data_IF_827539409385
#
_entry.id   IF_827539409385
#
_cell.length_a   1.000
_cell.length_b   1.000
_cell.length_c   1.000
_cell.angle_alpha   90.00
_cell.angle_beta   90.00
_cell.angle_gamma   90.00
#
_symmetry.space_group_name_H-M   'P 1'
#
loop_
_entity.id
_entity.type
_entity.pdbx_description
1 polymer ?
#
# COMPACT_ATOMS: atom_id res chain seq x y z
N UNK A 1 -9.06 36.97 23.54
CA UNK A 1 -10.69 38.05 22.46
C UNK A 1 -10.17 37.08 21.48
N UNK A 2 -11.23 36.04 21.11
CA UNK A 2 -11.23 35.77 19.43
C UNK A 2 -11.94 36.78 18.35
N UNK A 3 -11.26 36.90 17.62
CA UNK A 3 -11.59 37.87 16.27
C UNK A 3 -12.60 37.95 15.55
N UNK A 4 -13.85 38.19 15.58
CA UNK A 4 -14.85 37.75 14.92
C UNK A 4 -14.40 37.84 13.25
N UNK A 5 -14.02 36.42 12.42
CA UNK A 5 -13.65 36.51 11.21
C UNK A 5 -14.10 35.21 10.68
N UNK A 6 -15.31 35.46 10.10
CA UNK A 6 -15.94 34.42 8.87
C UNK A 6 -14.80 33.72 8.64
N UNK A 7 -13.50 34.28 8.10
CA UNK A 7 -12.79 33.73 7.07
C UNK A 7 -10.99 33.41 7.76
N UNK A 8 -10.61 32.47 7.79
CA UNK A 8 -9.68 32.00 8.35
C UNK A 8 -7.82 32.79 7.80
N UNK A 9 -7.26 33.14 8.72
CA UNK A 9 -6.32 33.36 7.94
C UNK A 9 -6.06 32.57 7.03
N UNK A 10 -5.65 31.29 7.01
CA UNK A 10 -5.30 30.00 6.36
C UNK A 10 -5.89 30.53 4.70
N UNK A 11 -7.76 30.04 4.95
CA UNK A 11 -8.25 30.62 3.54
C UNK A 11 -8.14 31.94 3.01
N UNK A 12 -7.39 32.78 3.63
CA UNK A 12 -7.43 34.22 2.77
C UNK A 12 -6.02 34.32 2.07
N UNK A 13 -5.07 33.64 2.56
CA UNK A 13 -3.81 33.10 1.71
C UNK A 13 -3.50 32.35 0.67
N UNK A 14 -4.27 31.45 0.77
CA UNK A 14 -4.57 30.27 -0.16
C UNK A 14 -6.03 30.50 -0.91
N UNK A 15 -6.89 31.46 -0.67
CA UNK A 15 -7.57 32.30 -1.78
C UNK A 15 -7.18 33.41 -2.84
N UNK A 16 -6.05 34.22 -1.85
CA UNK A 16 -4.99 35.06 -2.31
C UNK A 16 -4.20 34.64 -3.62
N UNK A 17 -3.66 33.61 -3.07
CA UNK A 17 -3.05 32.88 -3.81
C UNK A 17 -3.70 32.28 -5.10
N UNK A 18 -4.58 31.30 -5.31
CA UNK A 18 -5.51 31.03 -5.92
C UNK A 18 -5.87 32.39 -7.02
N UNK A 19 -6.41 33.42 -6.18
CA UNK A 19 -6.68 34.52 -7.57
C UNK A 19 -5.14 35.10 -7.98
N UNK A 20 -3.99 35.18 -7.31
CA UNK A 20 -3.02 35.54 -8.04
C UNK A 20 -2.45 34.95 -9.04
N UNK A 21 -2.17 33.24 -8.83
CA UNK A 21 -2.09 32.07 -9.74
C UNK A 21 -2.62 32.33 -10.94
N UNK A 22 -4.30 32.46 -10.78
CA UNK A 22 -5.50 32.20 -11.97
C UNK A 22 -4.60 33.62 -13.04
N UNK A 23 -4.42 35.07 -12.10
CA UNK A 23 -3.96 35.74 -13.03
C UNK A 23 -2.85 36.02 -13.69
N UNK A 24 -1.65 35.30 -13.02
CA UNK A 24 -0.08 34.91 -13.38
C UNK A 24 -0.34 33.90 -14.76
N UNK A 25 -1.21 33.21 -14.67
CA UNK A 25 -1.23 31.99 -15.64
C UNK A 25 -2.28 32.85 -17.14
N UNK A 26 -2.84 33.63 -16.38
CA UNK A 26 -3.35 34.39 -17.77
C UNK A 26 -3.08 35.42 -18.23
N UNK A 27 -1.64 36.16 -17.62
CA UNK A 27 -1.37 37.21 -17.92
C UNK A 27 0.13 35.94 -18.85
N UNK A 28 0.74 35.21 -18.34
CA UNK A 28 1.64 34.25 -18.93
C UNK A 28 1.10 33.91 -20.27
N UNK A 29 0.01 32.95 -19.88
CA UNK A 29 -1.12 32.27 -21.77
C UNK A 29 -1.30 33.68 -22.61
N UNK A 30 -1.13 34.59 -22.37
CA UNK A 30 -1.63 35.90 -22.99
C UNK A 30 -0.46 36.36 -23.89
N UNK A 31 1.05 36.04 -23.38
CA UNK A 31 2.01 36.58 -24.05
C UNK A 31 2.42 35.92 -25.17
N UNK A 32 1.49 34.94 -25.91
CA UNK A 32 1.80 34.30 -27.54
C UNK A 32 2.08 35.63 -28.27
N UNK A 33 3.06 35.31 -29.41
CA UNK A 33 2.47 36.93 -30.01
C UNK A 33 2.19 36.41 -31.35
N UNK A 34 2.35 34.85 -31.97
CA UNK A 34 2.18 34.87 -33.46
C UNK A 34 0.24 34.53 -33.36
N UNK A 35 -0.49 34.94 -32.93
CA UNK A 35 -2.16 34.46 -32.53
C UNK A 35 -2.81 35.96 -32.75
N UNK A 36 -4.25 35.48 -33.41
CA UNK A 36 -5.14 37.17 -33.31
C UNK A 36 -5.22 37.22 -31.83
N UNK A 37 -6.28 38.41 -31.76
CA UNK A 37 -6.24 38.64 -30.27
C UNK A 37 -7.60 37.74 -29.64
N UNK A 38 -8.42 37.18 -30.68
CA UNK A 38 -9.52 36.16 -30.11
C UNK A 38 -8.81 35.19 -29.25
N UNK A 39 -7.96 34.46 -30.24
CA UNK A 39 -7.01 33.43 -30.03
C UNK A 39 -6.02 33.30 -28.50
N UNK A 40 -5.54 34.52 -28.48
CA UNK A 40 -4.33 34.82 -27.56
C UNK A 40 -5.42 35.16 -26.16
N UNK A 41 -6.80 35.38 -26.11
CA UNK A 41 -7.82 35.49 -24.91
C UNK A 41 -8.09 33.48 -24.90
N UNK A 42 -8.58 33.43 -25.82
CA UNK A 42 -8.87 31.78 -25.59
C UNK A 42 -8.11 30.90 -25.34
N UNK A 43 -6.76 30.97 -25.79
CA UNK A 43 -6.01 30.30 -25.52
C UNK A 43 -5.62 30.26 -23.84
N UNK A 44 -5.40 30.62 -23.10
CA UNK A 44 -5.50 30.63 -21.49
C UNK A 44 -6.43 30.51 -20.49
N UNK A 45 -7.92 30.97 -21.36
CA UNK A 45 -9.27 30.79 -20.82
C UNK A 45 -9.58 29.08 -21.16
N UNK A 46 -9.50 28.50 -22.51
CA UNK A 46 -9.56 27.24 -22.66
C UNK A 46 -7.99 26.00 -22.60
N UNK A 47 -7.29 26.27 -21.40
CA UNK A 47 -5.96 25.61 -21.08
C UNK A 47 -5.48 25.08 -22.56
N UNK A 48 -5.63 26.18 -23.51
CA UNK A 48 -4.78 25.93 -24.66
C UNK A 48 -5.23 25.31 -25.82
N UNK A 49 -6.60 24.26 -25.16
CA UNK A 49 -7.66 23.98 -26.53
C UNK A 49 -8.19 24.97 -27.91
N UNK A 50 -8.32 26.03 -27.76
CA UNK A 50 -8.70 26.81 -28.61
C UNK A 50 -7.67 28.44 -28.51
N UNK A 51 -6.54 28.30 -29.24
CA UNK A 51 -5.15 29.11 -29.10
C UNK A 51 -4.15 28.28 -28.65
N UNK A 52 -2.95 29.12 -28.55
CA UNK A 52 -2.18 28.95 -27.61
C UNK A 52 -1.97 29.86 -26.79
N UNK A 53 -0.44 28.66 -25.79
CA UNK A 53 -0.17 29.48 -24.67
C UNK A 53 0.67 29.79 -24.98
N UNK A 54 1.25 31.05 -24.10
CA UNK A 54 3.18 31.40 -24.20
C UNK A 54 3.87 30.32 -23.96
N UNK A 55 4.52 30.39 -22.83
CA UNK A 55 5.43 29.61 -22.45
C UNK A 55 4.71 28.44 -21.32
N UNK A 56 4.49 27.12 -21.81
CA UNK A 56 3.76 26.06 -21.54
C UNK A 56 4.59 25.81 -20.26
N UNK A 57 5.71 25.45 -20.05
CA UNK A 57 5.50 25.65 -18.56
C UNK A 57 5.50 26.28 -17.23
N UNK A 58 5.98 28.08 -17.81
CA UNK A 58 5.33 28.83 -16.21
C UNK A 58 3.67 28.65 -16.31
N UNK A 59 2.87 28.46 -17.75
CA UNK A 59 1.40 28.40 -17.99
C UNK A 59 1.04 26.89 -16.79
N UNK A 60 1.48 26.13 -17.15
CA UNK A 60 1.04 24.73 -16.67
C UNK A 60 1.69 25.15 -15.16
N UNK A 61 2.61 25.72 -14.32
CA UNK A 61 3.07 26.03 -13.44
C UNK A 61 2.08 26.77 -12.46
N UNK A 62 1.57 27.89 -13.21
CA UNK A 62 0.82 28.84 -12.56
C UNK A 62 -1.16 28.47 -12.51
N UNK A 63 -0.98 27.47 -13.69
CA UNK A 63 -2.31 26.86 -13.31
C UNK A 63 -2.85 25.70 -12.37
N UNK A 64 -1.59 24.68 -12.35
CA UNK A 64 -1.16 23.39 -10.91
C UNK A 64 -1.51 24.36 -9.82
N UNK A 65 -0.70 25.43 -9.53
CA UNK A 65 -0.84 26.32 -8.75
C UNK A 65 -1.95 26.89 -7.99
N UNK A 66 -2.96 27.90 -9.02
CA UNK A 66 -3.85 27.87 -8.87
C UNK A 66 -5.16 26.58 -8.61
N UNK A 67 -4.73 25.44 -8.92
CA UNK A 67 -5.73 24.41 -9.04
C UNK A 67 -5.29 23.76 -7.20
N UNK A 68 -3.96 23.97 -7.37
CA UNK A 68 -3.52 23.28 -5.37
C UNK A 68 -4.04 24.29 -5.03
N UNK A 69 -4.03 25.47 -4.99
CA UNK A 69 -4.23 26.70 -3.55
C UNK A 69 -5.81 26.83 -3.51
N UNK A 70 -6.23 26.69 -5.14
CA UNK A 70 -8.13 26.75 -4.86
C UNK A 70 -8.88 25.49 -4.25
N UNK A 71 -8.17 24.22 -4.38
CA UNK A 71 -8.59 23.23 -3.33
C UNK A 71 -8.93 23.12 -1.95
N UNK A 72 -7.25 24.01 -1.74
CA UNK A 72 -7.11 23.89 -0.95
C UNK A 72 -7.67 25.20 0.00
N UNK A 73 -8.07 26.16 -0.42
CA UNK A 73 -8.63 27.12 -0.34
C UNK A 73 -10.72 26.60 0.26
N UNK A 74 -11.19 26.03 -0.52
CA UNK A 74 -12.15 25.17 -0.77
C UNK A 74 -12.37 24.12 0.19
N UNK A 75 -11.25 23.05 0.47
CA UNK A 75 -10.97 22.45 2.05
C UNK A 75 -11.37 22.97 3.17
N UNK A 76 -10.58 24.53 3.21
CA UNK A 76 -10.96 24.98 4.17
C UNK A 76 -12.09 25.74 4.47
N UNK A 77 -13.04 25.84 3.55
CA UNK A 77 -14.43 25.83 3.75
C UNK A 77 -15.14 25.19 4.05
N UNK A 78 -14.83 23.71 3.23
CA UNK A 78 -15.61 22.65 3.88
C UNK A 78 -15.61 22.12 5.08
N UNK A 79 -14.57 22.55 5.87
CA UNK A 79 -14.21 21.75 7.04
C UNK A 79 -13.98 22.55 8.03
N UNK A 80 -14.42 24.37 7.44
CA UNK A 80 -14.21 25.02 8.29
C UNK A 80 -14.96 24.82 9.79
N UNK A 81 -16.10 24.21 10.11
CA UNK A 81 -16.63 24.06 11.41
C UNK A 81 -15.94 23.06 12.02
N UNK A 82 -15.16 22.50 11.57
CA UNK A 82 -13.97 21.28 12.63
C UNK A 82 -12.65 22.34 12.79
N UNK A 83 -13.08 23.70 12.39
CA UNK A 83 -11.67 24.41 13.23
C UNK A 83 -11.90 24.87 14.88
N UNK A 84 -11.06 24.85 15.91
CA UNK A 84 -11.13 24.72 17.22
C UNK A 84 -11.27 26.10 17.39
N UNK A 85 -11.00 27.12 16.59
CA UNK A 85 -10.95 28.52 16.72
C UNK A 85 -12.65 28.69 16.53
N UNK A 86 -12.70 27.95 15.39
CA UNK A 86 -14.32 28.43 14.81
C UNK A 86 -15.45 28.00 16.20
N UNK A 87 -15.16 26.82 16.18
CA UNK A 87 -15.91 26.04 17.54
C UNK A 87 -16.13 26.95 18.76
N UNK A 88 -14.42 27.20 19.42
CA UNK A 88 -14.82 27.80 20.93
C UNK A 88 -15.53 29.50 20.29
N UNK A 89 -15.71 29.84 19.15
CA UNK A 89 -16.04 31.36 19.29
C UNK A 89 -17.59 30.86 19.06
N UNK A 90 -18.47 29.91 18.73
CA UNK A 90 -19.98 29.64 18.07
C UNK A 90 -20.40 29.55 20.36
N UNK A 91 -19.33 28.68 21.23
CA UNK A 91 -19.81 28.58 22.47
C UNK A 91 -19.47 29.84 23.51
N UNK A 92 -18.95 30.69 22.62
CA UNK A 92 -18.67 31.86 23.02
C UNK A 92 -17.31 31.36 24.29
N UNK A 93 -16.46 30.80 24.46
CA UNK A 93 -14.87 30.39 24.93
C UNK A 93 -14.16 31.66 24.83
N UNK A 94 -13.50 32.07 26.01
CA UNK A 94 -12.42 32.90 25.69
C UNK A 94 -10.97 32.53 24.96
N UNK A 95 -10.97 31.14 24.83
CA UNK A 95 -9.82 30.57 24.33
C UNK A 95 -10.14 29.24 23.95
N UNK A 96 -9.51 28.77 22.59
CA UNK A 96 -9.59 27.18 22.72
C UNK A 96 -9.47 26.53 24.03
N UNK A 97 -10.06 25.34 24.18
CA UNK A 97 -9.69 24.26 25.03
C UNK A 97 -8.14 23.82 24.83
N UNK A 98 -7.28 23.67 25.62
CA UNK A 98 -5.63 23.23 25.28
C UNK A 98 -6.46 21.53 24.97
N UNK A 99 -5.63 20.74 24.17
CA UNK A 99 -6.18 19.80 23.49
C UNK A 99 -4.48 18.88 24.41
N UNK A 100 -4.96 17.84 24.97
CA UNK A 100 -3.94 17.24 25.94
C UNK A 100 -2.85 16.78 24.63
N UNK A 101 -1.58 16.90 24.78
CA UNK A 101 -0.35 16.21 23.85
C UNK A 101 -0.84 14.86 23.84
N UNK A 102 -0.70 14.31 22.73
CA UNK A 102 -0.54 12.89 22.08
C UNK A 102 0.03 12.24 23.55
N UNK A 103 -0.59 11.05 23.82
CA UNK A 103 0.10 10.80 25.13
C UNK A 103 0.73 9.39 24.52
N UNK A 104 2.01 9.29 24.33
CA UNK A 104 3.13 7.78 23.95
C UNK A 104 3.77 8.02 22.87
N UNK A 105 4.68 6.92 22.44
CA UNK A 105 5.59 7.06 21.27
C UNK A 105 5.06 6.39 20.13
N UNK A 106 5.10 7.06 19.03
CA UNK A 106 4.88 6.96 17.75
C UNK A 106 5.63 6.34 16.59
N UNK A 107 5.47 5.03 16.27
CA UNK A 107 6.78 4.70 16.01
C UNK A 107 6.28 4.66 14.49
N UNK A 108 5.24 5.00 13.84
CA UNK A 108 4.26 5.05 12.80
C UNK A 108 5.42 6.11 11.36
N UNK A 109 5.93 7.64 11.90
CA UNK A 109 6.69 8.07 10.93
C UNK A 109 7.63 7.92 10.97
N UNK A 110 8.72 6.93 12.02
CA UNK A 110 9.95 6.61 11.57
C UNK A 110 9.99 5.40 10.70
N UNK A 111 8.70 4.34 10.80
CA UNK A 111 8.01 3.04 10.23
C UNK A 111 8.11 3.59 8.40
N UNK A 112 7.48 4.97 8.12
CA UNK A 112 7.48 5.63 6.87
C UNK A 112 8.45 6.24 6.59
N UNK A 113 9.26 6.52 7.14
CA UNK A 113 10.61 7.07 7.16
C UNK A 113 11.77 6.25 6.45
N UNK A 114 11.57 4.94 7.09
CA UNK A 114 12.55 3.52 6.77
C UNK A 114 12.09 3.28 5.45
N UNK A 115 10.35 3.04 5.31
CA UNK A 115 9.53 2.42 4.25
C UNK A 115 10.02 3.14 2.61
N UNK A 116 10.56 4.23 3.37
CA UNK A 116 10.60 5.56 2.14
C UNK A 116 12.10 5.55 1.48
N UNK A 117 13.16 5.28 2.64
CA UNK A 117 14.63 5.28 2.24
C UNK A 117 14.39 3.50 1.82
N UNK A 118 13.52 2.45 1.90
CA UNK A 118 13.44 1.51 1.19
C UNK A 118 13.00 1.57 -0.52
N UNK A 119 12.32 2.09 -0.61
CA UNK A 119 11.46 2.50 -1.78
C UNK A 119 12.68 2.80 -2.65
N UNK A 120 13.40 4.37 -2.39
CA UNK A 120 14.56 4.87 -2.93
C UNK A 120 15.87 3.45 -3.22
N UNK A 121 15.82 2.90 -2.45
CA UNK A 121 16.92 1.69 -2.64
C UNK A 121 16.33 0.36 -3.86
N UNK A 122 15.49 0.53 -3.37
CA UNK A 122 14.62 -0.37 -4.59
C UNK A 122 14.45 0.47 -6.15
N UNK A 123 14.37 1.70 -6.41
CA UNK A 123 14.72 2.02 -7.55
C UNK A 123 15.62 2.29 -7.80
N UNK A 124 16.67 2.86 -6.76
CA UNK A 124 18.01 3.04 -7.53
C UNK A 124 18.84 1.30 -7.65
N UNK A 125 18.23 0.28 -7.43
CA UNK A 125 18.47 -0.66 -7.67
C UNK A 125 17.60 -1.95 -8.65
N UNK A 126 16.95 -1.20 -9.22
CA UNK A 126 15.85 -1.73 -10.54
C UNK A 126 14.99 -2.64 -10.18
N UNK A 127 14.83 -2.43 -8.56
CA UNK A 127 14.09 -3.71 -7.95
C UNK A 127 13.02 -3.70 -7.74
N UNK A 128 12.30 -4.26 -8.60
CA UNK A 128 10.87 -3.56 -8.68
C UNK A 128 9.68 -4.62 -7.16
N UNK A 129 10.46 -6.09 -7.06
CA UNK A 129 9.80 -6.12 -5.75
C UNK A 129 10.25 -5.24 -4.13
N UNK A 130 11.52 -4.82 -4.71
CA UNK A 130 11.64 -4.20 -3.31
C UNK A 130 10.99 -2.62 -3.19
N UNK A 131 10.91 -1.87 -4.35
CA UNK A 131 10.28 -1.04 -4.40
C UNK A 131 8.59 -0.96 -4.35
N UNK A 132 7.78 -2.13 -4.86
CA UNK A 132 6.00 -2.50 -4.57
C UNK A 132 6.08 -2.91 -3.04
N UNK A 133 7.02 -3.42 -2.35
CA UNK A 133 6.89 -3.88 -0.98
C UNK A 133 7.30 -2.65 -0.22
N UNK A 134 8.28 -1.66 -0.28
CA UNK A 134 8.15 -0.30 -0.14
C UNK A 134 7.17 0.30 0.01
N UNK A 135 6.54 0.53 -1.00
CA UNK A 135 4.85 0.92 -1.49
C UNK A 135 4.18 0.75 -0.49
N UNK A 136 3.77 -0.68 -0.55
CA UNK A 136 2.87 -1.12 0.01
C UNK A 136 3.27 -1.03 1.56
N UNK A 137 3.96 -0.95 1.83
CA UNK A 137 4.03 -0.45 3.68
C UNK A 137 4.07 0.80 3.75
N UNK A 138 4.48 1.84 3.04
CA UNK A 138 4.41 3.13 3.01
C UNK A 138 2.58 3.12 3.03
N UNK A 139 1.58 2.84 2.03
CA UNK A 139 0.64 2.54 2.08
C UNK A 139 -0.34 2.52 3.68
N UNK A 140 0.28 1.39 3.86
CA UNK A 140 0.19 0.42 5.32
C UNK A 140 0.32 1.74 6.45
N UNK A 141 0.99 2.43 6.60
CA UNK A 141 1.77 3.43 7.47
C UNK A 141 0.80 4.85 7.09
N UNK A 142 0.52 5.42 6.02
CA UNK A 142 -0.15 6.30 5.84
C UNK A 142 -1.78 5.93 6.14
N UNK A 143 -1.71 5.17 5.89
CA UNK A 143 -3.44 4.61 6.44
C UNK A 143 -3.65 4.53 8.19
N UNK A 144 -2.76 3.48 8.64
CA UNK A 144 -2.82 3.67 9.94
C UNK A 144 -2.54 5.13 10.57
N UNK A 145 -1.34 5.53 10.07
CA UNK A 145 -1.03 7.11 10.88
C UNK A 145 -2.18 7.90 10.32
N UNK A 146 -3.11 8.02 9.66
CA UNK A 146 -4.47 8.83 9.77
C UNK A 146 -4.94 8.57 10.59
N UNK A 147 -5.60 7.42 10.46
CA UNK A 147 -6.54 6.77 11.30
C UNK A 147 -6.28 6.85 12.77
N UNK A 148 -5.23 7.02 13.51
CA UNK A 148 -4.49 7.12 14.48
C UNK A 148 -4.13 8.35 15.06
N UNK A 149 -4.02 9.48 14.28
CA UNK A 149 -4.06 10.79 14.40
C UNK A 149 -5.47 11.36 14.86
N UNK A 150 -6.25 10.58 13.44
CA UNK A 150 -7.47 11.32 13.74
C UNK A 150 -8.10 10.48 15.38
N UNK A 151 -8.02 9.13 15.43
CA UNK A 151 -8.74 8.68 16.76
C UNK A 151 -8.12 9.34 18.37
N UNK A 152 -6.59 9.69 18.37
CA UNK A 152 -5.99 10.32 19.43
C UNK A 152 -6.77 11.99 19.64
N UNK A 153 -7.48 12.30 18.38
CA UNK A 153 -7.92 13.47 18.59
C UNK A 153 -9.81 13.71 18.34
N UNK A 154 -10.47 12.66 18.34
CA UNK A 154 -11.94 12.42 18.26
C UNK A 154 -12.51 12.77 19.63
N UNK A 155 -12.27 12.35 20.63
CA UNK A 155 -12.43 13.14 21.91
C UNK A 155 -11.34 13.83 23.36
N UNK A 156 -11.92 14.12 23.91
CA UNK A 156 -11.15 14.25 25.04
C UNK A 156 -10.74 13.47 26.07
N UNK A 157 -10.74 12.14 25.77
CA UNK A 157 -10.82 11.50 26.21
C UNK A 157 -9.62 10.38 26.17
N UNK A 158 -8.51 9.96 26.58
CA UNK A 158 -7.42 8.83 25.77
C UNK A 158 -7.87 7.69 25.61
N UNK A 159 -9.15 6.74 26.72
CA UNK A 159 -9.24 5.75 26.87
C UNK A 159 -10.10 5.46 25.55
N UNK A 160 -11.13 6.39 25.66
CA UNK A 160 -12.38 6.14 24.47
C UNK A 160 -11.64 6.41 23.33
N UNK A 161 -10.50 7.77 22.77
CA UNK A 161 -9.47 7.32 21.78
C UNK A 161 -8.78 6.45 21.13
N UNK A 162 -8.28 6.03 22.43
CA UNK A 162 -7.92 4.26 22.36
C UNK A 162 -8.89 3.20 21.64
N UNK A 163 -9.79 3.17 22.45
CA UNK A 163 -11.34 2.24 22.17
C UNK A 163 -11.51 2.31 20.55
N UNK A 164 -11.36 3.92 20.47
CA UNK A 164 -12.06 3.80 19.08
C UNK A 164 -11.10 3.69 17.84
N UNK A 165 -9.86 3.52 18.34
CA UNK A 165 -8.83 3.39 17.26
C UNK A 165 -8.60 1.80 16.77
N UNK A 166 -8.87 1.29 17.97
CA UNK A 166 -8.74 -0.67 17.69
C UNK A 166 -10.22 -0.85 17.15
N UNK A 167 -11.29 -0.36 17.27
CA UNK A 167 -12.67 -0.77 16.86
C UNK A 167 -12.53 -1.00 15.00
N UNK A 168 -11.80 0.54 14.87
CA UNK A 168 -11.68 0.95 13.24
C UNK A 168 -10.75 -0.38 12.80
N UNK A 169 -9.28 -0.27 13.54
CA UNK A 169 -7.96 -0.86 12.60
C UNK A 169 -8.06 -2.48 13.23
N UNK A 170 -8.66 -2.73 14.05
CA UNK A 170 -8.54 -4.46 14.61
C UNK A 170 -9.20 -5.53 13.98
N UNK A 171 -10.47 -4.71 13.35
CA UNK A 171 -10.55 -5.64 11.77
C UNK A 171 -9.93 -5.91 10.70
N UNK A 172 -9.16 -5.08 10.32
CA UNK A 172 -8.12 -4.60 9.30
C UNK A 172 -6.69 -5.18 9.57
N UNK A 173 -6.44 -5.11 10.94
CA UNK A 173 -5.31 -5.76 11.11
C UNK A 173 -4.73 -7.07 11.41
N UNK A 174 -6.12 -7.92 12.34
CA UNK A 174 -5.14 -9.14 11.69
C UNK A 174 -5.29 -10.08 10.52
N UNK A 175 -6.35 -9.59 9.74
CA UNK A 175 -6.22 -10.74 7.90
C UNK A 175 -4.92 -9.76 7.68
N UNK A 176 -4.79 -8.35 7.54
CA UNK A 176 -3.26 -8.03 6.88
C UNK A 176 -2.13 -8.56 7.62
N UNK A 177 -1.89 -8.69 9.15
CA UNK A 177 -0.94 -9.33 9.35
C UNK A 177 -0.94 -10.58 9.25
N UNK A 178 -2.20 -11.35 8.87
CA UNK A 178 -1.86 -12.61 8.83
C UNK A 178 -1.32 -13.18 7.40
N UNK A 179 -1.92 -12.55 6.38
CA UNK A 179 -1.39 -12.38 4.89
C UNK A 179 -0.54 -11.89 4.82
N UNK A 180 0.24 -10.82 5.77
CA UNK A 180 1.73 -11.23 5.52
C UNK A 180 2.72 -11.79 5.81
N UNK A 181 2.07 -12.52 7.08
CA UNK A 181 2.57 -13.09 7.80
C UNK A 181 2.72 -14.54 6.95
N UNK A 182 1.90 -15.26 6.28
CA UNK A 182 1.29 -16.22 5.16
C UNK A 182 2.54 -15.94 3.86
N UNK A 183 2.35 -14.76 3.63
CA UNK A 183 3.39 -14.51 2.78
C UNK A 183 5.18 -14.55 2.96
N UNK A 184 5.11 -14.40 3.85
CA UNK A 184 6.16 -13.67 4.37
C UNK A 184 7.20 -15.67 4.38
N UNK A 185 6.40 -16.61 5.04
CA UNK A 185 6.50 -17.75 5.12
C UNK A 185 6.48 -18.60 3.77
N UNK A 186 5.23 -18.26 3.27
CA UNK A 186 5.27 -18.61 1.50
C UNK A 186 6.88 -18.64 0.80
N UNK A 187 6.99 -17.56 1.07
CA UNK A 187 8.17 -16.74 0.30
C UNK A 187 9.45 -17.08 0.53
N UNK A 188 9.44 -17.00 2.06
CA UNK A 188 11.24 -18.03 2.37
C UNK A 188 11.21 -19.25 2.34
N UNK A 189 9.68 -20.03 2.13
CA UNK A 189 10.13 -21.51 1.89
C UNK A 189 10.00 -21.85 0.71
N UNK A 190 9.55 -21.00 -0.05
CA UNK A 190 9.92 -21.34 -1.66
C UNK A 190 11.59 -21.21 -1.89
N UNK A 191 11.82 -19.94 -1.53
CA UNK A 191 13.28 -19.99 -1.49
C UNK A 191 14.27 -21.21 -1.10
N UNK A 192 13.80 -21.32 0.17
CA UNK A 192 14.89 -22.66 0.50
C UNK A 192 14.54 -23.83 0.08
N UNK A 193 13.32 -24.19 -0.77
CA UNK A 193 13.12 -25.46 -1.55
C UNK A 193 13.96 -25.10 -2.93
N UNK A 194 13.61 -23.82 -3.07
CA UNK A 194 14.20 -24.04 -4.21
C UNK A 194 15.94 -24.07 -4.57
N UNK A 195 16.62 -23.60 -3.15
CA UNK A 195 18.33 -24.11 -2.60
C UNK A 195 18.57 -25.28 -2.35
N UNK A 196 17.43 -26.47 -2.13
CA UNK A 196 17.65 -27.77 -1.83
C UNK A 196 17.27 -29.01 -2.48
N UNK A 197 17.89 -29.93 -2.42
CA UNK A 197 17.71 -30.89 -3.31
C UNK A 197 16.62 -31.84 -3.74
N UNK A 198 16.44 -32.56 -4.27
CA UNK A 198 14.89 -33.19 -4.48
C UNK A 198 14.68 -34.15 -3.28
N UNK A 199 15.69 -34.80 -2.66
CA UNK A 199 15.30 -35.57 -1.39
C UNK A 199 15.52 -34.83 0.07
N UNK A 200 16.25 -33.72 -0.20
CA UNK A 200 16.00 -32.97 0.67
C UNK A 200 14.55 -32.04 1.21
N UNK A 201 14.16 -31.38 0.09
CA UNK A 201 13.01 -30.53 -0.07
C UNK A 201 11.74 -31.38 0.90
N UNK A 202 11.96 -33.08 0.74
CA UNK A 202 10.70 -33.52 1.74
C UNK A 202 11.05 -33.28 2.94
N UNK A 203 12.84 -33.78 3.51
CA UNK A 203 12.81 -33.78 4.98
C UNK A 203 12.45 -32.45 5.03
N UNK A 204 12.57 -31.47 4.20
CA UNK A 204 12.69 -30.05 4.65
C UNK A 204 11.20 -30.12 4.90
N UNK A 205 10.03 -30.53 4.19
CA UNK A 205 8.53 -30.53 4.05
C UNK A 205 7.84 -30.84 5.27
N UNK A 206 8.64 -32.23 5.73
CA UNK A 206 8.21 -32.62 6.79
C UNK A 206 8.78 -32.25 8.32
N UNK A 207 10.23 -31.68 8.05
CA UNK A 207 10.08 -31.06 9.22
C UNK A 207 9.58 -29.50 9.32
N UNK A 208 9.04 -28.97 8.74
CA UNK A 208 8.02 -27.65 9.01
C UNK A 208 6.83 -28.40 9.33
N UNK A 209 5.64 -28.94 8.70
CA UNK A 209 4.76 -29.95 8.85
C UNK A 209 4.74 -30.26 9.90
N UNK A 210 5.40 -30.73 10.14
CA UNK A 210 5.72 -31.75 11.84
C UNK A 210 5.35 -30.18 13.01
N UNK A 211 6.55 -29.45 12.62
CA UNK A 211 6.42 -28.36 13.66
C UNK A 211 5.03 -27.31 13.93
N UNK A 212 4.64 -27.34 12.71
CA UNK A 212 3.06 -26.90 12.44
C UNK A 212 1.74 -27.79 13.27
N UNK A 213 2.43 -29.13 13.17
CA UNK A 213 1.50 -29.85 14.05
C UNK A 213 1.74 -29.88 14.91
N UNK A 214 2.90 -29.96 16.07
CA UNK A 214 3.43 -29.84 17.40
C UNK A 214 2.73 -28.79 17.91
N UNK A 215 2.57 -27.83 16.80
CA UNK A 215 2.25 -26.07 17.38
C UNK A 215 0.89 -26.28 17.64
N UNK A 216 -0.09 -27.09 16.74
CA UNK A 216 -1.37 -27.42 16.43
C UNK A 216 -1.74 -27.63 18.17
N UNK A 217 -1.01 -29.33 18.33
CA UNK A 217 -1.28 -29.77 19.19
C UNK A 217 -0.97 -29.41 20.56
N UNK A 218 -0.03 -28.34 20.81
CA UNK A 218 0.00 -27.76 22.04
C UNK A 218 -0.84 -26.63 22.50
N UNK A 219 -1.45 -25.97 21.48
CA UNK A 219 -2.36 -25.23 21.04
C UNK A 219 -3.64 -25.56 21.81
N UNK A 220 -4.05 -27.03 21.56
CA UNK A 220 -5.20 -27.66 21.20
C UNK A 220 -5.42 -28.33 22.79
N UNK A 221 -3.98 -28.21 23.47
CA UNK A 221 -3.95 -29.19 24.78
C UNK A 221 -3.52 -28.01 25.96
N UNK A 222 -3.15 -27.08 25.40
CA UNK A 222 -3.01 -26.11 26.70
C UNK A 222 -3.71 -24.66 26.30
N UNK A 223 -4.91 -24.56 26.10
CA UNK A 223 -5.05 -23.03 25.43
C UNK A 223 -4.77 -21.87 26.45
N UNK A 224 -4.71 -22.30 28.22
CA UNK A 224 -3.91 -20.70 28.72
C UNK A 224 -2.58 -20.59 28.34
N UNK A 225 -1.59 -21.04 28.08
CA UNK A 225 -0.30 -20.86 27.58
C UNK A 225 -0.41 -20.59 25.79
N UNK A 226 -1.00 -20.28 25.40
CA UNK A 226 -1.51 -19.83 23.82
C UNK A 226 -0.56 -18.99 23.35
N UNK A 227 -1.20 -17.70 24.08
CA UNK A 227 -0.45 -16.58 23.54
C UNK A 227 0.84 -16.53 23.63
N UNK A 228 2.01 -16.82 24.82
CA UNK A 228 3.08 -17.47 24.85
C UNK A 228 3.79 -18.19 23.87
N UNK A 229 3.61 -19.38 23.46
CA UNK A 229 3.35 -20.12 22.85
C UNK A 229 3.17 -19.82 21.48
N UNK A 230 2.56 -18.85 21.03
CA UNK A 230 2.32 -18.57 19.62
C UNK A 230 3.22 -17.62 19.58
N UNK A 231 3.22 -16.19 19.96
CA UNK A 231 4.02 -15.82 19.72
C UNK A 231 5.67 -16.15 19.95
N UNK A 232 5.83 -17.53 20.46
CA UNK A 232 7.14 -17.82 21.14
C UNK A 232 7.72 -18.81 19.13
N UNK A 233 7.07 -19.12 18.90
CA UNK A 233 6.74 -20.23 17.54
C UNK A 233 6.56 -19.21 16.35
N UNK A 234 6.01 -17.81 16.65
CA UNK A 234 5.59 -17.29 15.34
C UNK A 234 7.47 -16.42 15.07
N UNK A 235 7.41 -15.90 16.20
CA UNK A 235 9.13 -15.49 16.49
C UNK A 235 10.16 -16.25 16.02
N UNK A 236 10.35 -17.57 16.56
CA UNK A 236 11.59 -18.45 16.08
C UNK A 236 11.18 -18.84 14.66
N UNK A 237 9.99 -19.16 14.39
CA UNK A 237 9.56 -19.08 12.89
C UNK A 237 10.40 -18.51 11.80
N UNK A 238 9.90 -16.87 12.14
CA UNK A 238 10.51 -16.06 11.23
C UNK A 238 11.66 -15.96 11.30
N UNK A 239 12.26 -15.96 12.19
CA UNK A 239 13.68 -15.77 12.47
C UNK A 239 14.47 -17.03 11.54
N UNK A 240 14.04 -18.23 11.55
CA UNK A 240 14.59 -19.52 11.27
C UNK A 240 13.88 -19.54 9.49
N UNK A 241 12.96 -18.44 9.08
CA UNK A 241 12.86 -18.70 7.74
C UNK A 241 13.26 -17.16 6.68
N UNK A 242 13.57 -16.84 7.54
CA UNK A 242 14.46 -15.23 7.39
C UNK A 242 16.04 -15.89 6.97
N UNK A 243 16.39 -16.71 8.03
CA UNK A 243 17.67 -17.21 8.21
C UNK A 243 17.89 -17.96 6.81
N UNK A 244 17.06 -19.17 6.68
CA UNK A 244 16.96 -20.08 5.65
C UNK A 244 16.86 -19.74 4.77
N UNK A 245 16.04 -18.44 3.94
CA UNK A 245 15.88 -17.67 2.67
C UNK A 245 17.02 -16.70 2.00
N UNK A 246 17.94 -16.04 3.48
CA UNK A 246 19.23 -15.68 2.76
C UNK A 246 20.16 -16.78 2.48
N UNK A 247 20.15 -17.89 3.39
CA UNK A 247 20.71 -18.92 3.42
C UNK A 247 20.81 -19.50 1.46
N UNK A 248 19.56 -19.81 1.20
CA UNK A 248 19.00 -20.44 0.01
C UNK A 248 19.52 -18.81 -1.44
N UNK A 249 19.25 -17.98 -0.70
CA UNK A 249 19.50 -17.12 -1.99
C UNK A 249 21.18 -16.67 -2.03
N UNK A 250 21.84 -17.07 -1.02
CA UNK A 250 22.92 -17.91 -1.63
C UNK A 250 23.97 -18.23 -2.22
N UNK A 251 23.49 -19.88 -2.07
CA UNK A 251 23.62 -20.82 -2.32
C UNK A 251 23.18 -21.32 -4.21
N UNK A 252 21.97 -20.26 -4.67
CA UNK A 252 21.77 -20.15 -5.90
C UNK A 252 20.97 -21.29 -6.37
N UNK A 253 19.90 -21.09 -7.30
CA UNK A 253 18.67 -21.84 -7.51
C UNK A 253 18.97 -23.22 -8.29
N UNK A 254 18.40 -24.12 -8.25
CA UNK A 254 18.79 -25.40 -8.68
C UNK A 254 18.16 -25.57 -9.94
N UNK A 255 18.59 -25.86 -11.33
CA UNK A 255 17.92 -26.06 -12.57
C UNK A 255 17.10 -27.40 -12.41
N UNK A 256 15.78 -26.71 -12.77
CA UNK A 256 14.78 -27.86 -13.00
C UNK A 256 14.71 -27.75 -14.49
N UNK A 257 15.15 -29.04 -14.99
CA UNK A 257 14.77 -29.77 -16.03
C UNK A 257 13.66 -29.81 -16.50
N UNK A 258 12.93 -28.84 -17.51
CA UNK A 258 11.47 -29.14 -18.32
C UNK A 258 11.13 -29.96 -18.69
N UNK A 259 10.64 -30.75 -18.29
CA UNK A 259 9.88 -31.66 -19.06
C UNK A 259 8.51 -31.02 -20.01
N UNK A 260 8.93 -31.23 -21.15
CA UNK A 260 7.85 -30.90 -22.21
C UNK A 260 6.84 -31.98 -21.66
N UNK A 261 5.30 -31.55 -21.29
CA UNK A 261 4.73 -32.39 -21.35
C UNK A 261 3.86 -31.90 -22.46
N UNK A 262 4.46 -32.64 -23.44
CA UNK A 262 4.12 -33.47 -24.77
C UNK A 262 3.52 -34.56 -24.86
N UNK A 263 2.47 -35.44 -25.30
CA UNK A 263 2.15 -36.47 -25.00
C UNK A 263 1.14 -37.40 -23.28
N UNK A 264 0.64 -37.00 -23.16
CA UNK A 264 -0.46 -37.95 -22.90
C UNK A 264 -2.01 -37.88 -22.63
N UNK A 265 -2.81 -37.65 -24.05
CA UNK A 265 -4.05 -37.08 -24.18
C UNK A 265 -4.22 -38.35 -25.08
N UNK A 266 -4.42 -39.65 -24.63
CA UNK A 266 -4.93 -40.82 -25.54
C UNK A 266 -6.06 -41.17 -24.84
N UNK A 267 -7.33 -40.25 -24.63
CA UNK A 267 -8.80 -40.81 -24.41
C UNK A 267 -9.50 -42.14 -25.50
N UNK A 268 -9.17 -42.81 -25.34
CA UNK A 268 -9.53 -44.26 -26.31
C UNK A 268 -9.81 -45.38 -25.89
N UNK A 269 -9.40 -46.08 -24.32
CA UNK A 269 -9.58 -47.04 -24.23
C UNK A 269 -11.11 -47.57 -23.91
N UNK A 270 -11.69 -48.27 -24.91
CA UNK A 270 -12.91 -48.82 -24.96
C UNK A 270 -12.62 -50.44 -24.71
N UNK A 271 -12.91 -50.41 -23.26
CA UNK A 271 -12.67 -51.89 -22.73
C UNK A 271 -13.32 -53.44 -24.34
N UNK A 272 -12.11 -54.06 -24.36
CA UNK A 272 -12.16 -55.48 -24.91
C UNK A 272 -12.60 -56.34 -24.15
N UNK A 273 -14.01 -57.09 -24.55
CA UNK A 273 -14.40 -58.05 -23.83
C UNK A 273 -13.47 -59.28 -23.88
N UNK A 274 -13.42 -60.30 -23.63
CA UNK A 274 -13.02 -61.48 -23.97
C UNK A 274 -13.96 -62.04 -24.83
N UNK A 275 -13.53 -62.62 -26.10
CA UNK A 275 -14.40 -63.43 -26.96
C UNK A 275 -13.90 -63.23 -28.62
N UNK A 276 -14.29 -61.93 -29.28
CA UNK A 276 -14.42 -61.97 -30.36
C UNK A 276 -13.10 -62.10 -31.25
N UNK A 277 -13.29 -62.88 -32.45
CA UNK A 277 -12.39 -63.34 -33.27
C UNK A 277 -11.06 -62.50 -33.99
N UNK A 278 -9.97 -63.12 -33.93
CA UNK A 278 -8.65 -62.05 -34.33
C UNK A 278 -8.77 -62.22 -35.78
N UNK A 279 -8.73 -61.16 -36.76
CA UNK A 279 -8.77 -61.57 -38.37
C UNK A 279 -7.50 -60.47 -37.98
N UNK A 280 -6.60 -61.19 -38.86
CA UNK A 280 -5.06 -60.99 -38.92
C UNK A 280 -5.81 -60.56 -40.41
N UNK A 281 -5.52 -58.97 -40.74
CA UNK A 281 -5.26 -59.07 -42.23
C UNK A 281 -3.64 -58.47 -42.37
N UNK A 282 -2.92 -59.04 -43.00
CA UNK A 282 -1.59 -59.05 -43.76
C UNK A 282 -1.61 -58.05 -44.26
N UNK A 283 -0.37 -57.48 -44.25
CA UNK A 283 -0.08 -56.19 -45.50
C UNK A 283 0.13 -56.67 -46.95
N UNK A 284 0.34 -55.40 -47.98
CA UNK A 284 0.90 -55.50 -48.49
C UNK A 284 1.25 -54.09 -49.25
N UNK A 285 2.12 -53.27 -49.62
CA UNK A 285 2.58 -52.30 -50.07
C UNK A 285 1.94 -52.20 -51.56
N UNK A 286 1.90 -51.06 -52.50
CA UNK A 286 2.15 -50.33 -53.55
C UNK A 286 1.97 -49.10 -53.39
#
# INVERSE_FOLDING_TARGET
MLSSRMFTTAFRFFAGLAVFSLIAAFAVGFTSQNQSLMNRVLGPLTLGWKGGVGNHFAYTFFVGLFAAAAALAGLLIAFRDADPDAEAQIVRMESVPLTRAPIGVNYLPALGALAFVLMLIGLATESSGLTFAAVAVMVVVAFTWTVRTWAERATGDDHTNAELYHRFIDPFRVPVISILLIGLVAIGLSRVLLSVSKIGSVWVFGLVALLFFLVAVLLALKPSSAKWVTTAVVVLGAIAIVAAGIAGAVIGERDIEHHDSGDHATEGAVGVAPGAPIVIQGGTSA
#
